data_IF_448155558191
#
_entry.id   IF_448155558191
#
_cell.length_a   1.000
_cell.length_b   1.000
_cell.length_c   1.000
_cell.angle_alpha   90.00
_cell.angle_beta   90.00
_cell.angle_gamma   90.00
#
_symmetry.space_group_name_H-M   'P 1'
#
loop_
_entity.id
_entity.type
_entity.pdbx_description
1 polymer ?
#
# COMPACT_ATOMS: atom_id res chain seq x y z
N UNK A 1 -16.34 3.17 11.27
CA UNK A 1 -15.23 2.94 12.52
C UNK A 1 -15.46 2.09 13.92
N UNK A 2 -16.89 2.88 14.62
CA UNK A 2 -17.18 2.35 15.65
C UNK A 2 -18.06 1.06 15.18
N UNK A 3 -18.90 0.59 14.72
CA UNK A 3 -18.85 -0.42 14.18
C UNK A 3 -18.42 -1.62 13.89
N UNK A 4 -17.34 -1.43 13.53
CA UNK A 4 -15.81 -2.08 13.55
C UNK A 4 -15.12 -2.75 15.29
N UNK A 5 -15.19 -1.67 15.81
CA UNK A 5 -14.73 -2.04 16.93
C UNK A 5 -15.82 -2.81 17.84
N UNK A 6 -16.88 -1.86 17.94
CA UNK A 6 -18.55 -3.18 18.35
C UNK A 6 -17.97 -4.59 18.17
N UNK A 7 -17.93 -4.99 16.73
CA UNK A 7 -17.57 -6.16 16.27
C UNK A 7 -16.18 -6.65 16.27
N UNK A 8 -15.15 -6.48 17.24
CA UNK A 8 -14.08 -6.30 17.43
C UNK A 8 -12.92 -6.33 16.24
N UNK A 9 -13.16 -5.68 15.63
CA UNK A 9 -12.30 -5.42 14.35
C UNK A 9 -11.38 -4.08 14.47
N UNK A 10 -10.39 -3.85 13.70
CA UNK A 10 -9.83 -2.58 13.83
C UNK A 10 -10.64 -1.50 13.50
N UNK A 11 -11.30 -1.32 12.64
CA UNK A 11 -12.79 -0.23 12.36
C UNK A 11 -12.07 0.57 11.51
N UNK A 12 -10.64 0.22 11.04
CA UNK A 12 -10.52 1.15 9.85
C UNK A 12 -11.17 1.31 8.32
N UNK A 13 -11.21 2.39 8.45
CA UNK A 13 -11.81 2.99 7.58
C UNK A 13 -10.88 3.25 6.11
N UNK A 14 -11.42 2.76 5.12
CA UNK A 14 -9.74 2.55 4.00
C UNK A 14 -11.07 3.02 2.71
N UNK A 15 -9.95 4.61 2.16
CA UNK A 15 -10.27 5.23 1.15
C UNK A 15 -9.65 5.17 0.09
N UNK A 16 -10.08 4.62 -1.20
CA UNK A 16 -9.87 5.00 -2.58
C UNK A 16 -9.95 6.39 -3.05
N UNK A 17 -8.75 6.74 -3.24
CA UNK A 17 -8.27 8.46 -3.51
C UNK A 17 -8.37 8.33 -5.15
N UNK A 18 -8.79 9.32 -5.89
CA UNK A 18 -9.18 9.25 -7.54
C UNK A 18 -7.90 10.89 -7.85
N UNK A 19 -8.20 11.18 -8.86
CA UNK A 19 -7.57 12.52 -9.49
C UNK A 19 -7.91 13.70 -9.07
N UNK A 20 -8.88 14.04 -8.32
CA UNK A 20 -9.45 15.10 -7.46
C UNK A 20 -8.29 15.93 -7.22
N UNK A 21 -8.28 17.48 -6.93
CA UNK A 21 -7.40 18.34 -6.95
C UNK A 21 -7.39 18.45 -5.59
N UNK A 22 -8.64 18.15 -4.41
CA UNK A 22 -8.88 18.12 -3.21
C UNK A 22 -7.94 17.40 -2.39
N UNK A 23 -7.32 15.92 -2.99
CA UNK A 23 -6.32 15.05 -2.64
C UNK A 23 -7.23 14.63 -0.88
N UNK A 24 -6.33 14.85 -0.37
CA UNK A 24 -6.56 14.20 1.33
C UNK A 24 -7.37 15.26 1.94
N UNK A 25 -8.19 16.50 1.41
CA UNK A 25 -8.34 17.17 2.17
C UNK A 25 -10.06 16.69 3.11
N UNK A 26 -10.46 16.22 2.43
CA UNK A 26 -12.04 15.35 3.18
C UNK A 26 -11.74 14.13 4.49
N UNK A 27 -9.94 13.87 3.93
CA UNK A 27 -9.86 13.04 5.04
C UNK A 27 -9.02 13.82 6.31
N UNK A 28 -8.44 15.02 6.04
CA UNK A 28 -8.21 16.05 7.42
C UNK A 28 -9.25 16.55 7.95
N UNK A 29 -10.79 16.72 6.84
CA UNK A 29 -11.61 17.69 7.65
C UNK A 29 -12.14 16.27 8.84
N UNK A 30 -12.14 15.20 7.98
CA UNK A 30 -12.71 13.75 9.47
C UNK A 30 -11.81 13.84 10.32
N UNK A 31 -10.48 14.27 10.26
CA UNK A 31 -9.16 14.18 11.56
C UNK A 31 -9.21 15.60 12.13
N UNK A 32 -10.14 16.86 11.84
CA UNK A 32 -9.85 17.47 12.87
C UNK A 32 -11.26 18.11 12.94
N UNK A 33 -11.86 17.77 12.50
CA UNK A 33 -13.80 17.90 12.93
C UNK A 33 -14.46 17.05 13.91
N UNK A 34 -13.92 15.64 13.88
CA UNK A 34 -14.16 14.34 14.51
C UNK A 34 -13.32 14.23 15.77
N UNK A 35 -13.84 13.07 16.09
CA UNK A 35 -12.67 11.99 17.18
C UNK A 35 -12.40 10.71 16.66
N UNK A 36 -12.81 10.85 15.28
CA UNK A 36 -12.57 9.83 14.44
C UNK A 36 -10.46 9.73 14.72
N UNK A 37 -9.92 8.74 15.13
CA UNK A 37 -8.32 8.51 15.48
C UNK A 37 -7.90 8.81 13.98
N UNK A 38 -6.67 9.46 13.96
CA UNK A 38 -6.09 9.46 12.29
C UNK A 38 -5.74 7.82 11.81
N UNK A 39 -5.36 6.95 12.51
CA UNK A 39 -4.92 5.49 12.40
C UNK A 39 -5.95 5.16 12.14
N UNK A 40 -7.30 5.83 11.90
CA UNK A 40 -8.34 5.12 11.55
C UNK A 40 -8.80 5.01 10.03
N UNK A 41 -8.22 6.67 9.47
CA UNK A 41 -8.02 6.60 7.92
C UNK A 41 -7.19 6.36 7.31
N UNK A 42 -7.33 5.45 6.24
CA UNK A 42 -6.60 4.68 5.64
C UNK A 42 -6.73 4.92 4.15
N UNK A 43 -6.43 6.23 3.89
CA UNK A 43 -6.15 6.33 1.93
C UNK A 43 -5.09 5.15 1.34
N UNK A 44 -5.55 5.00 0.07
CA UNK A 44 -5.05 4.19 -0.70
C UNK A 44 -5.27 4.93 -1.95
N UNK A 45 -4.32 4.41 -2.89
CA UNK A 45 -3.90 5.40 -4.04
C UNK A 45 -2.94 6.21 -4.01
N UNK A 46 -1.84 6.27 -2.72
CA UNK A 46 -1.65 8.12 -2.28
C UNK A 46 -0.55 8.06 -3.43
N UNK A 47 0.63 7.68 -4.52
CA UNK A 47 0.91 7.34 -5.43
C UNK A 47 0.51 7.74 -6.94
N UNK A 48 -0.61 7.50 -6.82
CA UNK A 48 -1.20 8.20 -7.66
C UNK A 48 -1.02 9.61 -8.88
N UNK A 49 -0.82 10.44 -7.92
CA UNK A 49 0.07 11.69 -8.70
C UNK A 49 0.62 12.64 -8.00
N UNK A 50 1.16 14.12 -8.54
CA UNK A 50 1.73 14.45 -7.72
C UNK A 50 1.46 15.31 -6.65
N UNK A 51 0.04 16.17 -7.27
CA UNK A 51 -0.42 16.88 -5.65
C UNK A 51 -0.58 15.62 -4.25
N UNK A 52 -1.71 14.57 -4.43
CA UNK A 52 -1.80 13.73 -3.89
C UNK A 52 -0.81 12.96 -3.28
N UNK A 53 0.59 12.69 -3.40
CA UNK A 53 1.76 12.20 -3.42
C UNK A 53 2.44 13.72 -2.40
N UNK A 54 2.21 14.87 -2.52
CA UNK A 54 2.74 15.54 -1.44
C UNK A 54 2.02 15.62 -0.40
N UNK A 55 0.43 15.62 -0.48
CA UNK A 55 -0.01 15.78 0.45
C UNK A 55 0.03 14.20 1.55
N UNK A 56 0.24 13.11 1.19
CA UNK A 56 0.70 11.93 1.63
C UNK A 56 1.84 11.82 2.37
N UNK A 57 2.55 12.78 2.10
CA UNK A 57 4.28 12.94 3.07
C UNK A 57 3.82 13.22 4.34
N UNK A 58 2.78 14.59 3.92
CA UNK A 58 2.15 15.77 5.26
C UNK A 58 1.54 14.52 6.06
N UNK A 59 0.72 13.51 5.54
CA UNK A 59 -0.32 12.99 6.47
C UNK A 59 0.48 11.62 6.71
N UNK A 60 1.70 11.19 6.26
CA UNK A 60 2.24 10.41 7.11
C UNK A 60 2.92 11.01 7.87
N UNK A 61 3.75 11.51 8.25
CA UNK A 61 4.73 12.54 9.14
C UNK A 61 3.99 12.73 10.25
N UNK A 62 2.65 12.87 9.70
CA UNK A 62 1.66 13.53 11.54
C UNK A 62 0.73 11.83 12.01
N UNK A 63 1.71 10.64 10.83
CA UNK A 63 1.38 9.25 11.77
C UNK A 63 0.30 8.56 11.09
N UNK A 64 -0.47 8.92 10.14
CA UNK A 64 -1.54 8.72 9.00
C UNK A 64 -0.79 7.15 8.53
N UNK A 65 -1.41 6.76 7.92
CA UNK A 65 -1.47 5.72 6.82
C UNK A 65 -1.04 5.88 5.77
N UNK A 66 -0.36 5.70 5.01
CA UNK A 66 -0.23 5.84 3.56
C UNK A 66 -0.01 4.73 2.62
N UNK A 67 -0.91 4.27 1.69
CA UNK A 67 -0.94 3.20 0.75
C UNK A 67 0.04 3.71 -0.40
N UNK A 68 0.36 2.67 -1.13
CA UNK A 68 0.95 3.04 -2.39
C UNK A 68 0.48 1.27 -3.13
N UNK A 69 -0.31 2.13 -4.03
CA UNK A 69 -0.51 0.78 -5.53
C UNK A 69 0.62 0.59 -6.47
N UNK A 70 0.30 -0.66 -6.82
CA UNK A 70 1.75 -1.52 -7.46
C UNK A 70 1.64 -1.93 -8.34
N UNK A 71 0.22 -1.90 -8.89
CA UNK A 71 -0.35 -2.10 -10.23
C UNK A 71 -0.42 -1.20 -11.08
N UNK A 72 0.97 -0.64 -11.97
CA UNK A 72 1.21 0.63 -12.62
C UNK A 72 1.14 0.14 -14.10
N UNK A 73 0.97 1.12 -15.19
CA UNK A 73 1.57 1.03 -16.48
C UNK A 73 2.52 2.35 -16.44
N UNK A 74 2.96 1.96 -17.94
CA UNK A 74 4.25 3.27 -18.55
C UNK A 74 3.15 4.22 -18.47
N UNK A 75 1.88 4.26 -19.35
CA UNK A 75 1.00 5.80 -19.41
C UNK A 75 0.76 6.61 -18.13
N UNK A 76 0.72 5.90 -17.05
CA UNK A 76 0.28 6.01 -15.67
C UNK A 76 1.11 6.71 -15.13
N UNK A 77 2.53 6.53 -15.29
CA UNK A 77 3.99 6.97 -14.97
C UNK A 77 3.86 8.06 -15.71
N UNK A 78 4.12 8.19 -17.26
CA UNK A 78 3.91 9.79 -18.22
C UNK A 78 2.97 10.53 -17.37
N UNK A 79 1.81 10.15 -17.40
CA UNK A 79 0.85 10.74 -16.59
C UNK A 79 1.28 11.35 -15.10
N UNK A 80 2.26 11.17 -14.47
CA UNK A 80 3.00 11.54 -13.12
C UNK A 80 2.45 10.54 -11.83
N UNK A 81 1.70 9.39 -12.43
CA UNK A 81 1.79 8.08 -11.32
C UNK A 81 3.53 7.91 -10.63
N UNK A 82 3.83 7.72 -9.36
CA UNK A 82 4.70 6.99 -9.17
C UNK A 82 5.05 5.61 -9.05
N UNK A 83 5.82 5.02 -9.54
CA UNK A 83 5.77 3.78 -8.77
C UNK A 83 5.75 3.16 -7.83
N UNK A 84 5.74 2.22 -6.93
CA UNK A 84 5.25 1.98 -5.50
C UNK A 84 6.73 1.95 -4.70
N UNK A 85 8.04 1.69 -5.42
CA UNK A 85 8.76 1.40 -4.68
C UNK A 85 9.63 2.83 -5.09
N UNK A 86 9.74 3.33 -5.74
CA UNK A 86 10.52 5.41 -5.91
C UNK A 86 9.06 6.03 -5.00
N UNK A 87 7.82 6.28 -4.74
CA UNK A 87 7.31 6.22 -3.68
C UNK A 87 7.54 6.02 -2.40
N UNK A 88 8.04 4.76 -1.84
CA UNK A 88 8.55 4.30 -1.15
C UNK A 88 10.01 4.86 -0.44
N UNK A 89 11.13 4.83 -1.16
CA UNK A 89 12.18 5.98 -0.80
C UNK A 89 11.39 7.58 -0.69
N UNK A 90 11.36 8.29 -1.42
CA UNK A 90 10.56 9.38 -1.26
C UNK A 90 10.42 9.61 -0.17
N UNK A 91 8.96 9.10 0.43
CA UNK A 91 8.48 8.48 1.34
C UNK A 91 9.32 9.09 2.96
N UNK A 92 10.42 8.03 2.24
CA UNK A 92 11.08 7.83 3.35
C UNK A 92 12.33 8.54 3.44
N UNK A 93 12.87 9.35 2.22
CA UNK A 93 13.52 10.53 3.13
C UNK A 93 12.90 11.94 3.21
N UNK A 94 12.03 11.80 3.09
CA UNK A 94 10.53 13.09 3.47
C UNK A 94 10.61 12.92 5.18
N UNK A 95 10.83 11.81 5.74
CA UNK A 95 11.18 11.49 7.05
C UNK A 95 9.82 10.91 7.61
N UNK A 96 8.65 10.14 6.81
CA UNK A 96 7.38 9.06 7.02
C UNK A 96 7.82 8.33 7.51
N UNK A 97 7.27 7.44 8.77
CA UNK A 97 7.78 6.38 9.31
C UNK A 97 7.65 5.29 8.28
N UNK A 98 8.19 4.33 8.24
CA UNK A 98 8.34 3.04 7.60
C UNK A 98 7.59 2.07 7.61
N UNK A 99 7.07 1.87 9.24
CA UNK A 99 5.87 1.71 9.83
C UNK A 99 4.52 1.89 9.75
N UNK A 100 4.38 3.47 8.93
CA UNK A 100 3.21 4.03 8.49
C UNK A 100 2.89 3.41 7.01
N UNK A 101 3.61 3.15 6.12
CA UNK A 101 3.72 3.04 4.76
C UNK A 101 3.39 1.49 4.79
N UNK A 102 2.28 1.36 3.91
CA UNK A 102 1.98 0.23 3.27
C UNK A 102 1.94 0.10 1.43
N UNK A 103 1.76 -1.07 0.87
CA UNK A 103 1.92 -1.23 -0.47
C UNK A 103 0.15 -1.62 -0.59
N UNK A 104 -0.57 -1.86 -1.71
CA UNK A 104 -1.78 -2.57 -2.34
C UNK A 104 -1.73 -3.03 -3.61
N UNK A 105 -2.26 -4.08 -4.26
CA UNK A 105 -1.81 -4.53 -5.84
C UNK A 105 -3.03 -3.68 -6.21
N UNK A 106 -3.83 -3.51 -5.58
CA UNK A 106 -5.53 -3.32 -6.64
C UNK A 106 -5.50 -4.21 -7.79
N UNK A 107 -5.37 -5.20 -7.46
CA UNK A 107 -5.29 -6.92 -8.11
C UNK A 107 -7.03 -6.50 -8.54
N UNK A 108 -7.01 -7.22 -9.71
CA UNK A 108 -8.81 -7.56 -10.50
C UNK A 108 -9.49 -6.04 -10.54
N UNK A 109 -8.59 -4.86 -10.54
CA UNK A 109 -9.24 -3.82 -10.95
C UNK A 109 -9.06 -3.37 -11.62
N UNK A 110 -9.97 -2.43 -12.94
CA UNK A 110 -9.88 -2.23 -14.02
C UNK A 110 -8.83 -0.89 -13.50
N UNK A 111 -8.13 -0.87 -14.85
CA UNK A 111 -7.54 0.01 -15.09
C UNK A 111 -7.61 0.67 -16.54
N UNK A 112 -8.37 1.55 -17.05
CA UNK A 112 -8.91 2.20 -18.13
C UNK A 112 -7.43 2.94 -18.29
N UNK A 113 -7.69 3.08 -20.15
CA UNK A 113 -6.91 4.12 -20.89
C UNK A 113 -7.82 4.10 -21.63
N UNK A 114 -7.42 5.92 -21.58
CA UNK A 114 -8.72 6.55 -22.33
C UNK A 114 -7.81 7.59 -23.91
N UNK A 115 -8.14 7.87 -24.74
CA UNK A 115 -7.38 8.80 -25.68
C UNK A 115 -7.40 10.29 -25.53
N UNK A 116 -6.57 10.94 -25.93
CA UNK A 116 -6.84 12.47 -25.63
C UNK A 116 -7.76 13.37 -25.91
N UNK A 117 -8.86 12.33 -26.26
CA UNK A 117 -10.46 12.99 -26.47
C UNK A 117 -11.87 12.33 -25.46
N UNK A 118 -11.07 11.42 -24.53
CA UNK A 118 -11.42 11.06 -22.95
C UNK A 118 -12.34 9.95 -24.00
N UNK A 119 -11.69 8.76 -25.20
CA UNK A 119 -12.29 7.43 -25.38
C UNK A 119 -11.60 6.79 -25.03
N UNK A 120 -12.48 5.19 -23.85
CA UNK A 120 -11.94 4.67 -23.60
C UNK A 120 -11.31 3.41 -24.98
N UNK A 121 -10.07 3.20 -24.62
CA UNK A 121 -9.38 2.61 -25.70
C UNK A 121 -8.70 0.83 -25.23
N UNK A 122 -8.47 0.93 -24.11
CA UNK A 122 -8.28 -0.46 -23.65
C UNK A 122 -8.62 -0.26 -22.30
N UNK A 123 -8.96 -1.51 -21.67
CA UNK A 123 -9.17 -1.88 -19.89
C UNK A 123 -7.98 -2.99 -19.83
N UNK A 124 -7.24 -2.45 -18.62
CA UNK A 124 -6.21 -3.59 -18.38
C UNK A 124 -6.92 -3.66 -16.58
N UNK A 125 -5.79 -4.60 -16.19
CA UNK A 125 -6.48 -5.01 -15.02
C UNK A 125 -5.27 -5.39 -14.04
N UNK A 126 -5.39 -4.68 -13.12
CA UNK A 126 -4.13 -4.71 -11.90
C UNK A 126 -3.82 -5.92 -11.64
N UNK A 127 -2.47 -6.97 -11.45
CA UNK A 127 -1.92 -7.89 -10.72
C UNK A 127 -1.41 -7.99 -9.47
N UNK A 128 -2.06 -9.00 -9.17
CA UNK A 128 -1.30 -9.31 -7.70
C UNK A 128 0.26 -9.49 -7.68
N UNK A 129 0.69 -10.46 -8.53
CA UNK A 129 2.43 -9.98 -8.93
C UNK A 129 2.83 -8.64 -8.90
N UNK A 130 3.03 -7.94 -8.85
CA UNK A 130 2.89 -6.19 -9.03
C UNK A 130 3.56 -5.92 -7.94
N UNK A 131 3.04 -6.43 -6.53
CA UNK A 131 3.38 -6.47 -5.19
C UNK A 131 4.67 -7.05 -4.44
N UNK A 132 4.74 -8.15 -4.88
CA UNK A 132 6.13 -8.95 -4.95
C UNK A 132 7.32 -8.37 -5.78
N UNK A 133 6.85 -7.80 -7.01
CA UNK A 133 7.68 -7.19 -7.97
C UNK A 133 8.36 -5.69 -7.40
N UNK A 134 7.56 -5.27 -6.61
CA UNK A 134 7.75 -3.73 -6.75
C UNK A 134 8.76 -3.76 -4.99
N UNK A 135 8.40 -5.08 -3.98
CA UNK A 135 8.80 -4.81 -3.23
C UNK A 135 10.60 -5.84 -3.37
N UNK A 136 10.91 -6.25 -4.08
CA UNK A 136 11.72 -6.81 -5.42
C UNK A 136 12.65 -5.42 -5.32
N UNK A 137 11.95 -4.82 -6.80
CA UNK A 137 12.10 -3.17 -7.07
C UNK A 137 12.87 -2.48 -6.33
N UNK A 138 12.57 -2.12 -4.75
CA UNK A 138 12.68 -1.45 -3.68
C UNK A 138 14.06 -2.02 -3.09
N UNK A 139 14.24 -2.76 -2.94
CA UNK A 139 15.77 -3.55 -2.59
C UNK A 139 16.48 -3.07 -3.55
N UNK A 140 15.97 -3.36 -4.95
CA UNK A 140 17.37 -3.61 -5.93
C UNK A 140 17.51 -1.70 -5.83
N UNK A 141 16.78 -0.79 -5.72
CA UNK A 141 17.54 0.71 -5.18
C UNK A 141 17.68 1.01 -3.61
N UNK A 142 18.02 -0.02 -3.19
CA UNK A 142 18.58 0.13 -2.15
C UNK A 142 17.75 0.44 -0.55
N UNK A 143 16.63 0.38 -0.46
CA UNK A 143 15.75 -0.46 0.46
C UNK A 143 15.76 -1.56 1.14
N UNK A 144 15.97 -1.76 2.68
CA UNK A 144 16.32 -2.67 3.30
C UNK A 144 15.54 -3.77 2.94
N UNK A 145 16.01 -5.05 3.29
CA UNK A 145 14.91 -5.76 2.65
C UNK A 145 14.05 -6.06 3.60
N UNK A 146 14.18 -5.98 4.97
CA UNK A 146 13.19 -5.49 6.23
C UNK A 146 12.40 -4.40 6.04
N UNK A 147 12.59 -3.57 5.42
CA UNK A 147 11.56 -2.22 4.75
C UNK A 147 10.66 -3.30 4.59
N UNK A 148 11.32 -2.79 2.89
CA UNK A 148 10.61 -3.68 1.77
C UNK A 148 9.64 -5.08 2.18
N UNK A 149 9.75 -5.90 2.98
CA UNK A 149 8.43 -6.76 3.10
C UNK A 149 7.36 -6.28 4.75
N UNK A 150 7.89 -4.88 5.40
CA UNK A 150 7.18 -4.40 6.29
C UNK A 150 6.15 -3.99 5.77
N UNK A 151 6.25 -3.06 4.32
CA UNK A 151 5.26 -2.20 4.00
C UNK A 151 4.20 -3.39 3.19
N UNK A 152 4.53 -4.70 2.97
CA UNK A 152 3.55 -5.85 2.40
C UNK A 152 3.09 -6.66 3.98
N UNK A 153 3.60 -6.60 4.75
CA UNK A 153 3.74 -7.97 5.85
C UNK A 153 3.03 -7.00 7.18
N UNK A 154 4.17 -6.73 7.57
CA UNK A 154 3.87 -6.12 9.23
C UNK A 154 2.81 -4.92 9.21
N UNK A 155 3.06 -3.93 8.58
CA UNK A 155 2.45 -2.75 8.24
C UNK A 155 0.81 -3.05 7.66
N UNK A 156 0.54 -3.90 6.74
CA UNK A 156 -1.10 -4.08 6.24
C UNK A 156 -1.31 -4.91 7.42
N UNK A 157 -0.86 -5.56 8.20
CA UNK A 157 -1.76 -6.63 9.42
C UNK A 157 -1.78 -6.20 10.61
N UNK A 158 -0.83 -4.75 10.85
CA UNK A 158 -0.91 -3.81 12.00
C UNK A 158 -1.95 -3.16 11.89
N UNK A 159 -2.06 -2.22 10.51
CA UNK A 159 -3.22 -1.26 9.97
C UNK A 159 -4.65 -1.99 10.00
N UNK A 160 -4.89 -3.32 9.42
CA UNK A 160 -5.88 -3.89 9.49
C UNK A 160 -6.46 -4.65 11.12
N UNK A 161 -5.60 -4.51 11.83
CA UNK A 161 -5.30 -5.83 13.41
C UNK A 161 -5.68 -7.14 13.06
N UNK A 162 -4.90 -7.51 12.32
CA UNK A 162 -4.52 -8.52 11.79
C UNK A 162 -3.51 -9.57 13.12
N UNK A 163 -3.96 -9.49 14.20
CA UNK A 163 -2.99 -10.50 15.69
C UNK A 163 -2.42 -11.31 14.94
N UNK A 164 -2.72 -12.20 13.87
CA UNK A 164 -1.84 -13.55 13.85
C UNK A 164 -1.01 -13.34 12.54
N UNK A 165 -0.55 -12.12 12.21
CA UNK A 165 -0.38 -12.06 10.88
C UNK A 165 0.73 -11.35 10.80
N UNK A 166 1.72 -11.37 9.67
CA UNK A 166 2.74 -10.13 9.16
C UNK A 166 3.93 -10.13 9.83
N UNK A 167 4.32 -11.26 10.49
CA UNK A 167 5.07 -11.37 11.59
C UNK A 167 5.64 -12.93 11.99
N UNK A 168 7.28 -13.44 11.98
CA UNK A 168 7.16 -14.98 12.33
C UNK A 168 7.12 -15.08 13.68
N UNK A 169 6.86 -15.51 14.32
CA UNK A 169 6.75 -15.63 15.82
C UNK A 169 5.89 -17.02 16.52
N UNK A 170 5.88 -17.00 17.77
CA UNK A 170 5.48 -18.39 18.56
C UNK A 170 4.20 -17.87 18.50
N UNK A 171 3.13 -18.77 17.77
CA UNK A 171 1.86 -18.72 18.48
C UNK A 171 1.38 -17.86 16.92
N UNK A 172 1.92 -17.15 16.25
CA UNK A 172 1.23 -16.45 15.07
C UNK A 172 1.25 -17.36 13.50
N UNK A 173 0.37 -17.31 12.76
CA UNK A 173 -0.17 -18.16 11.75
C UNK A 173 0.84 -18.43 11.00
N UNK A 174 1.11 -19.84 10.71
CA UNK A 174 2.43 -20.10 9.82
C UNK A 174 1.85 -19.94 8.50
N UNK A 175 1.68 -18.49 7.95
CA UNK A 175 1.89 -18.05 6.11
C UNK A 175 3.02 -17.49 6.11
N UNK A 176 4.38 -18.01 5.19
CA UNK A 176 5.27 -18.34 5.29
C UNK A 176 5.85 -18.03 3.52
N UNK A 177 7.20 -17.28 3.40
CA UNK A 177 7.40 -17.54 2.09
C UNK A 177 9.16 -18.07 2.15
N UNK A 178 9.56 -18.90 1.30
CA UNK A 178 10.98 -19.12 1.26
C UNK A 178 11.41 -18.44 -0.12
N UNK A 179 11.68 -17.67 -0.01
CA UNK A 179 12.79 -16.70 -0.88
C UNK A 179 14.00 -17.31 -1.21
N UNK A 180 14.77 -16.88 -2.61
CA UNK A 180 16.20 -17.43 -3.25
C UNK A 180 16.84 -16.24 -2.56
N UNK A 181 17.64 -16.22 -1.84
CA UNK A 181 19.47 -15.17 -1.43
C UNK A 181 19.74 -15.15 -2.61
N UNK A 182 19.77 -13.10 -2.52
CA UNK A 182 20.21 -12.41 -3.76
C UNK A 182 19.39 -12.09 -4.66
N UNK A 183 18.50 -13.14 -5.50
CA UNK A 183 17.29 -12.67 -6.41
C UNK A 183 16.28 -12.35 -5.58
N UNK A 184 15.70 -12.73 -4.68
CA UNK A 184 14.22 -12.79 -3.75
C UNK A 184 13.33 -13.04 -4.77
N UNK A 185 13.53 -14.64 -5.57
CA UNK A 185 12.74 -15.74 -6.37
C UNK A 185 12.07 -16.25 -5.36
N UNK A 186 10.64 -16.19 -5.59
CA UNK A 186 9.83 -17.04 -4.39
C UNK A 186 9.77 -18.36 -5.14
N UNK A 187 10.54 -19.34 -4.03
CA UNK A 187 10.99 -20.58 -4.25
C UNK A 187 9.42 -21.92 -3.68
N UNK A 188 9.02 -21.26 -2.44
CA UNK A 188 8.07 -21.80 -1.87
C UNK A 188 7.12 -21.13 -1.08
N UNK A 189 5.19 -21.59 -0.94
CA UNK A 189 4.61 -21.05 -0.45
C UNK A 189 4.12 -21.84 0.85
N UNK A 190 4.13 -20.89 1.74
CA UNK A 190 3.55 -22.27 3.26
C UNK A 190 2.23 -21.17 3.48
N UNK A 191 0.73 -21.86 3.71
CA UNK A 191 -0.39 -21.01 4.10
C UNK A 191 -1.03 -21.98 5.27
N UNK A 192 -1.29 -21.56 6.29
CA UNK A 192 -1.75 -22.22 7.43
C UNK A 192 -0.73 -23.57 8.00
N UNK A 193 0.44 -22.98 8.03
CA UNK A 193 1.21 -24.24 8.40
C UNK A 193 1.26 -25.41 7.14
N UNK A 194 0.68 -25.15 5.71
CA UNK A 194 1.13 -26.04 4.98
C UNK A 194 1.77 -25.43 3.79
N UNK A 195 2.32 -26.51 2.94
CA UNK A 195 2.96 -25.83 1.79
C UNK A 195 2.24 -25.93 0.83
N UNK A 196 2.10 -24.99 -0.65
CA UNK A 196 1.36 -25.08 -1.72
C UNK A 196 2.28 -25.21 -2.61
N UNK A 197 1.61 -26.01 -3.63
CA UNK A 197 2.38 -26.43 -4.60
C UNK A 197 2.01 -25.12 -5.92
#
# INVERSE_FOLDING_TARGET
WVAGLLAGKSGVSFFHLGDGRGALAQLRALRDETDIPLRQLYPTHCNRNPWLFAEAIAWGKAGGWVDLTTSSFPDLVEDGERLAADGLIELLAAGVPADRITFSSDANASLPRFDGEGRLIEMRCGQIASLWQECVRACALGVSLEVALGVVTANPARALGLAGKGVIGVGQDADLLLIAPGSLAIERVMSGGQWRT
#
